data_IF_820683093094
#
_entry.id   IF_820683093094
#
_cell.length_a   1.000
_cell.length_b   1.000
_cell.length_c   1.000
_cell.angle_alpha   90.00
_cell.angle_beta   90.00
_cell.angle_gamma   90.00
#
_symmetry.space_group_name_H-M   'P 1'
#
loop_
_entity.id
_entity.type
_entity.pdbx_description
1 polymer ?
#
# COMPACT_ATOMS: atom_id res chain seq x y z
N UNK A 1 12.03 35.82 -13.18
CA UNK A 1 12.46 34.29 -12.87
C UNK A 1 12.16 34.09 -11.19
N UNK A 2 10.82 34.21 -11.06
CA UNK A 2 11.10 34.28 -9.53
C UNK A 2 10.84 32.48 -8.72
N UNK A 3 11.85 32.50 -7.98
CA UNK A 3 11.80 31.06 -7.13
C UNK A 3 10.67 30.47 -6.65
N UNK A 4 10.16 29.99 -7.13
CA UNK A 4 8.82 29.19 -6.14
C UNK A 4 9.74 28.94 -4.95
N UNK A 5 10.36 29.67 -4.14
CA UNK A 5 10.46 29.07 -3.05
C UNK A 5 9.50 28.18 -1.77
N UNK A 6 9.35 27.01 -1.99
CA UNK A 6 8.69 26.66 -0.95
C UNK A 6 8.48 27.45 0.33
N UNK A 7 7.28 27.69 0.98
CA UNK A 7 6.90 28.74 2.03
C UNK A 7 7.23 27.69 3.35
N UNK A 8 7.83 27.96 4.27
CA UNK A 8 8.20 27.23 5.25
C UNK A 8 7.03 26.07 5.72
N UNK A 9 5.90 27.29 5.81
CA UNK A 9 4.46 26.55 5.92
C UNK A 9 3.89 25.63 5.34
N UNK A 10 4.25 25.10 4.06
CA UNK A 10 3.85 24.55 2.65
C UNK A 10 5.20 23.33 3.18
N UNK A 11 5.92 23.44 3.37
CA UNK A 11 6.89 22.35 3.55
C UNK A 11 6.02 21.49 5.01
N UNK A 12 6.27 22.34 6.28
CA UNK A 12 5.69 21.55 7.19
C UNK A 12 4.02 20.83 7.32
N UNK A 13 3.23 21.22 6.04
CA UNK A 13 2.38 20.77 5.67
C UNK A 13 2.29 19.40 5.33
N UNK A 14 3.48 19.74 3.94
CA UNK A 14 3.93 18.16 3.55
C UNK A 14 4.48 17.09 4.49
N UNK A 15 5.51 17.74 5.54
CA UNK A 15 5.93 17.03 6.69
C UNK A 15 4.69 16.32 7.33
N UNK A 16 3.66 16.91 7.61
CA UNK A 16 2.57 16.30 8.34
C UNK A 16 1.99 15.25 7.68
N UNK A 17 1.98 15.56 6.26
CA UNK A 17 1.18 14.70 5.58
C UNK A 17 2.22 12.94 4.99
N UNK A 18 3.54 13.35 5.40
CA UNK A 18 4.45 12.15 5.36
C UNK A 18 4.18 11.23 7.00
N UNK A 19 4.11 11.81 7.36
CA UNK A 19 3.86 11.61 9.36
C UNK A 19 2.32 10.53 9.06
N UNK A 20 1.57 11.32 8.36
CA UNK A 20 0.23 10.76 8.48
C UNK A 20 0.19 9.50 7.42
N UNK A 21 0.98 9.58 6.49
CA UNK A 21 1.20 8.10 5.90
C UNK A 21 2.09 7.40 6.26
N UNK A 22 3.20 7.71 6.73
CA UNK A 22 3.96 6.75 7.81
C UNK A 22 2.75 5.95 9.00
N UNK A 23 2.09 7.00 9.18
CA UNK A 23 0.91 5.91 10.57
C UNK A 23 0.34 5.11 9.84
N UNK A 24 -0.25 5.09 8.68
CA UNK A 24 -1.38 4.68 7.77
C UNK A 24 -0.54 3.43 7.22
N UNK A 25 0.53 3.78 6.61
CA UNK A 25 1.31 2.72 6.38
C UNK A 25 1.86 1.79 7.20
N UNK A 26 1.90 2.28 8.66
CA UNK A 26 2.43 1.19 9.97
C UNK A 26 1.38 0.52 10.57
N UNK A 27 0.03 1.05 10.16
CA UNK A 27 -1.38 0.15 10.46
C UNK A 27 -1.41 -0.66 9.82
N UNK A 28 -1.21 -0.87 8.65
CA UNK A 28 -1.37 -1.95 7.39
C UNK A 28 -0.50 -2.49 7.69
N UNK A 29 0.80 -2.28 8.01
CA UNK A 29 1.99 -3.56 8.14
C UNK A 29 2.45 -3.59 9.57
N UNK A 30 1.36 -3.87 10.50
CA UNK A 30 1.40 -4.19 11.62
C UNK A 30 0.91 -5.41 11.97
N UNK A 31 0.08 -5.84 11.16
CA UNK A 31 -1.00 -7.18 11.23
C UNK A 31 0.29 -8.17 10.35
N UNK A 32 1.31 -7.40 9.82
CA UNK A 32 1.99 -8.34 8.73
C UNK A 32 3.06 -8.70 9.62
N UNK A 33 3.86 -7.83 9.88
CA UNK A 33 4.90 -8.26 10.75
C UNK A 33 4.44 -8.86 12.27
N UNK A 34 3.57 -9.26 12.86
CA UNK A 34 2.99 -10.04 13.61
C UNK A 34 2.89 -11.34 13.43
N UNK A 35 2.72 -11.40 12.50
CA UNK A 35 2.32 -12.93 12.02
C UNK A 35 3.60 -13.35 10.92
N UNK A 36 4.90 -12.32 10.70
CA UNK A 36 6.09 -12.89 10.21
C UNK A 36 6.34 -13.58 8.83
N UNK A 37 5.39 -11.96 8.19
CA UNK A 37 5.46 -12.21 6.94
C UNK A 37 6.53 -11.59 6.18
N UNK A 38 6.89 -11.80 4.77
CA UNK A 38 8.20 -11.15 4.18
C UNK A 38 8.26 -9.86 4.24
N UNK A 39 7.06 -8.71 4.23
CA UNK A 39 7.43 -7.69 4.13
C UNK A 39 6.40 -7.06 5.52
N UNK A 40 6.66 -6.14 6.45
CA UNK A 40 6.56 -6.19 7.54
C UNK A 40 5.93 -4.26 7.77
N UNK A 41 6.02 -4.10 9.08
CA UNK A 41 5.55 -2.31 9.67
C UNK A 41 6.37 -1.35 8.70
N UNK A 42 8.06 -1.35 8.72
CA UNK A 42 8.51 -1.04 8.05
C UNK A 42 8.70 -0.75 6.40
N UNK A 43 8.75 -1.96 6.17
CA UNK A 43 7.96 -1.82 4.56
C UNK A 43 6.95 -1.02 4.13
N UNK A 44 5.64 -1.27 4.91
CA UNK A 44 4.40 -0.95 4.60
C UNK A 44 4.54 0.61 4.74
N UNK A 45 5.23 1.28 5.65
CA UNK A 45 5.66 2.45 5.71
C UNK A 45 6.28 2.82 4.97
N UNK A 46 7.14 2.89 4.58
CA UNK A 46 8.34 3.39 3.62
C UNK A 46 7.60 3.24 2.05
N UNK A 47 6.85 2.30 1.98
CA UNK A 47 5.87 2.39 0.34
C UNK A 47 4.96 3.57 0.81
N UNK A 48 3.91 3.79 1.56
CA UNK A 48 3.32 4.77 1.55
C UNK A 48 3.99 5.91 1.60
N UNK A 49 4.54 6.13 2.48
CA UNK A 49 5.85 7.82 2.70
C UNK A 49 6.02 8.19 1.12
N UNK A 50 7.13 7.08 0.70
CA UNK A 50 7.81 7.12 -0.44
C UNK A 50 6.02 7.68 -1.51
N UNK A 51 5.38 7.03 -1.62
CA UNK A 51 4.10 7.34 -2.69
C UNK A 51 3.23 8.60 -2.60
N UNK A 52 3.56 8.81 -0.96
CA UNK A 52 2.78 10.52 -0.26
C UNK A 52 3.69 11.36 -0.97
N UNK A 53 5.24 11.28 -0.41
CA UNK A 53 5.96 12.35 -1.32
C UNK A 53 6.41 12.86 -2.43
N UNK A 54 6.34 11.54 -3.25
CA UNK A 54 6.17 11.88 -4.83
C UNK A 54 4.99 12.60 -5.15
N UNK A 55 3.69 11.86 -4.66
CA UNK A 55 2.64 13.14 -5.00
C UNK A 55 2.61 14.13 -4.65
N UNK A 56 3.07 14.26 -3.24
CA UNK A 56 3.01 16.09 -2.96
C UNK A 56 3.75 17.04 -3.29
N UNK A 57 4.89 16.69 -3.89
CA UNK A 57 5.84 17.30 -4.88
C UNK A 57 5.70 17.28 -5.97
N UNK A 58 4.68 16.53 -6.65
CA UNK A 58 3.85 16.72 -7.84
C UNK A 58 2.71 17.33 -7.78
N UNK A 59 2.01 17.81 -6.71
CA UNK A 59 1.10 18.57 -6.88
C UNK A 59 1.37 20.22 -6.48
N UNK A 60 2.80 20.49 -5.86
CA UNK A 60 3.22 21.58 -5.59
C UNK A 60 3.81 22.13 -7.16
N UNK A 61 3.73 21.18 -8.12
CA UNK A 61 4.19 21.62 -9.57
C UNK A 61 3.30 22.52 -9.86
N UNK A 62 1.74 22.43 -9.79
CA UNK A 62 0.52 22.92 -10.47
C UNK A 62 0.20 22.30 -11.47
N UNK A 63 0.69 21.87 -12.05
CA UNK A 63 0.63 20.89 -13.34
C UNK A 63 -0.09 19.57 -13.16
N UNK A 64 -0.96 19.59 -13.13
CA UNK A 64 -2.56 17.98 -13.72
C UNK A 64 -1.89 17.26 -14.33
N UNK A 65 -1.10 17.40 -15.33
CA UNK A 65 -0.30 16.47 -16.16
C UNK A 65 0.50 15.70 -15.87
N UNK A 66 1.45 16.45 -15.26
CA UNK A 66 2.71 16.35 -14.41
C UNK A 66 2.36 15.51 -13.22
N UNK A 67 1.57 15.84 -12.23
CA UNK A 67 0.99 15.29 -10.97
C UNK A 67 0.27 13.71 -11.62
N UNK A 68 -0.13 13.60 -13.35
CA UNK A 68 -0.92 12.30 -13.23
C UNK A 68 0.18 11.54 -13.74
N UNK A 69 1.49 11.84 -14.35
CA UNK A 69 2.30 11.12 -14.82
C UNK A 69 3.05 10.62 -13.80
N UNK A 70 3.39 11.78 -12.33
CA UNK A 70 4.29 11.11 -11.76
C UNK A 70 3.20 9.68 -10.76
N UNK A 71 2.23 9.88 -10.45
CA UNK A 71 0.91 9.02 -9.63
C UNK A 71 1.05 7.89 -10.44
N UNK A 72 0.87 7.83 -12.22
CA UNK A 72 1.35 6.51 -13.19
C UNK A 72 2.51 5.67 -12.80
N UNK A 73 3.89 6.79 -12.89
CA UNK A 73 4.97 6.09 -12.30
C UNK A 73 5.17 5.50 -11.07
N UNK A 74 4.88 5.80 -10.18
CA UNK A 74 4.15 5.30 -8.68
C UNK A 74 3.76 4.01 -8.70
N UNK A 75 2.34 3.90 -9.60
CA UNK A 75 1.67 2.73 -9.92
C UNK A 75 2.93 1.77 -10.59
N UNK A 76 3.46 2.12 -11.68
CA UNK A 76 4.01 1.14 -12.11
C UNK A 76 5.76 0.43 -11.45
N UNK A 77 6.14 1.34 -10.84
CA UNK A 77 7.13 1.22 -9.72
C UNK A 77 6.58 0.18 -8.73
N UNK A 78 5.59 0.61 -7.99
CA UNK A 78 5.09 -0.80 -7.24
C UNK A 78 5.09 -1.70 -7.88
N UNK A 79 4.43 -2.22 -9.14
CA UNK A 79 4.54 -3.03 -10.08
C UNK A 79 5.91 -3.89 -9.90
N UNK A 80 6.82 -3.33 -10.65
CA UNK A 80 8.39 -4.27 -9.91
C UNK A 80 8.40 -4.19 -8.56
N UNK A 81 8.19 -3.96 -7.62
CA UNK A 81 8.32 -4.53 -6.14
C UNK A 81 7.62 -5.74 -6.04
N UNK A 82 6.39 -5.90 -6.42
CA UNK A 82 4.98 -6.71 -6.23
C UNK A 82 5.50 -8.11 -6.85
N UNK A 83 6.21 -8.11 -8.38
CA UNK A 83 7.24 -9.05 -9.40
C UNK A 83 7.52 -9.41 -8.62
N UNK A 84 8.69 -8.80 -7.57
CA UNK A 84 9.87 -9.39 -7.01
C UNK A 84 9.34 -9.97 -5.51
N UNK A 85 8.33 -9.74 -4.97
CA UNK A 85 7.66 -10.69 -3.91
C UNK A 85 6.77 -11.78 -4.15
N UNK A 86 6.44 -11.77 -5.45
CA UNK A 86 5.89 -12.89 -5.88
C UNK A 86 7.09 -13.69 -6.46
N UNK A 87 6.90 -15.04 -6.02
CA UNK A 87 7.87 -15.98 -6.65
C UNK A 87 7.32 -17.58 -6.07
N UNK A 88 7.78 -18.83 -6.92
CA UNK A 88 7.40 -19.79 -7.14
C UNK A 88 8.16 -20.89 -6.35
N UNK A 89 7.43 -21.41 -5.43
CA UNK A 89 7.35 -22.00 -4.23
C UNK A 89 8.36 -23.46 -4.96
N UNK A 90 9.10 -24.37 -5.01
CA UNK A 90 9.87 -25.15 -5.09
C UNK A 90 9.36 -26.78 -4.62
N UNK A 91 8.56 -26.41 -3.43
CA UNK A 91 8.31 -27.43 -2.77
C UNK A 91 6.99 -27.84 -3.29
N UNK A 92 6.07 -26.96 -3.11
CA UNK A 92 4.85 -27.08 -3.42
C UNK A 92 4.47 -26.51 -4.55
N UNK A 93 4.95 -26.15 -5.57
CA UNK A 93 4.48 -25.63 -6.60
C UNK A 93 3.68 -24.34 -7.11
N UNK A 94 3.00 -23.60 -6.16
CA UNK A 94 2.15 -22.84 -5.81
C UNK A 94 2.94 -21.44 -5.80
N UNK A 95 2.50 -20.25 -6.20
CA UNK A 95 2.66 -18.90 -6.13
C UNK A 95 2.51 -18.38 -4.73
N UNK A 96 3.65 -17.99 -4.07
CA UNK A 96 3.86 -17.19 -3.04
C UNK A 96 3.92 -16.06 -3.30
N UNK A 97 3.84 -14.84 -1.88
CA UNK A 97 3.94 -13.24 -2.07
C UNK A 97 2.16 -12.49 -2.98
N UNK A 98 1.52 -13.67 -3.52
CA UNK A 98 0.71 -12.70 -3.93
C UNK A 98 -0.21 -11.69 -3.12
N UNK A 99 -1.01 -12.26 -1.87
CA UNK A 99 -1.58 -11.52 -0.95
C UNK A 99 -0.18 -9.58 -0.87
N UNK A 100 0.85 -10.39 -0.49
CA UNK A 100 1.85 -9.56 0.19
C UNK A 100 2.24 -8.26 -0.92
N UNK A 101 2.43 -9.05 -2.30
CA UNK A 101 2.11 -7.53 -3.60
C UNK A 101 0.96 -6.77 -3.63
N UNK A 102 0.30 -7.52 -3.55
CA UNK A 102 -1.11 -6.71 -3.92
C UNK A 102 -1.37 -5.80 -2.57
N UNK A 103 -1.11 -5.86 -0.96
CA UNK A 103 -1.28 -4.82 0.11
C UNK A 103 -0.60 -4.29 -0.20
N UNK A 104 0.70 -3.99 -0.22
CA UNK A 104 1.68 -3.15 -0.90
C UNK A 104 1.35 -2.08 -2.14
N UNK A 105 0.67 -2.64 -3.13
CA UNK A 105 0.14 -1.78 -4.12
C UNK A 105 -1.24 -1.45 -3.57
N UNK A 106 -2.07 -1.72 -2.44
CA UNK A 106 -3.22 -1.13 -1.65
C UNK A 106 -2.45 0.12 -1.18
N UNK A 107 -1.57 -0.04 -0.07
CA UNK A 107 -0.69 0.71 0.98
C UNK A 107 0.30 2.19 0.05
N UNK A 108 0.51 1.87 -0.86
CA UNK A 108 0.98 2.85 -2.70
C UNK A 108 -0.08 3.59 -2.63
N UNK A 109 -1.84 3.45 -3.06
CA UNK A 109 -2.59 4.41 -3.14
C UNK A 109 -3.11 4.76 -2.24
N UNK A 110 -2.85 4.67 -0.64
CA UNK A 110 -2.79 5.18 0.20
C UNK A 110 -2.12 6.16 0.32
N UNK A 111 -0.96 6.23 0.14
CA UNK A 111 0.16 7.42 0.31
C UNK A 111 -0.28 8.42 -1.13
N UNK A 112 -0.95 7.86 -1.94
CA UNK A 112 -0.80 9.02 -3.16
C UNK A 112 -2.36 9.31 -2.47
N UNK A 113 -3.38 8.97 -2.47
CA UNK A 113 -3.93 9.82 -1.71
C UNK A 113 -3.74 10.65 -0.52
N UNK A 114 -3.10 10.56 0.04
CA UNK A 114 -2.41 11.14 1.31
C UNK A 114 -1.65 12.58 0.49
N UNK A 115 -0.75 12.26 -0.33
CA UNK A 115 0.15 13.07 -1.05
C UNK A 115 -1.30 13.69 -1.52
N UNK A 116 -2.36 13.86 -2.36
CA UNK A 116 -3.21 14.45 -2.78
C UNK A 116 -4.33 15.40 -1.63
N UNK A 117 -4.30 15.22 -0.19
CA UNK A 117 -4.89 15.70 0.67
C UNK A 117 -6.00 14.79 0.65
N UNK A 118 -6.51 13.73 0.14
CA UNK A 118 -7.92 12.76 0.45
C UNK A 118 -7.83 12.05 1.28
N UNK A 119 -7.54 12.57 2.92
CA UNK A 119 -7.60 11.50 3.83
C UNK A 119 -8.30 10.88 4.02
N UNK A 120 -9.70 11.54 3.96
CA UNK A 120 -10.71 10.70 4.27
C UNK A 120 -10.61 9.00 3.20
N UNK A 121 -10.08 9.33 1.81
CA UNK A 121 -10.21 8.53 0.66
C UNK A 121 -9.22 6.91 1.78
N UNK A 122 -7.75 8.07 2.06
CA UNK A 122 -6.81 7.64 2.18
C UNK A 122 -6.90 6.02 3.82
N UNK A 123 -7.71 7.18 4.57
CA UNK A 123 -8.12 6.58 6.28
C UNK A 123 -9.38 5.31 5.55
N UNK A 124 -10.39 5.01 4.99
CA UNK A 124 -10.76 4.27 4.44
C UNK A 124 -10.16 3.00 3.64
N UNK A 125 -9.07 3.43 2.68
CA UNK A 125 -8.08 2.61 2.21
C UNK A 125 -7.56 1.49 3.03
N UNK A 126 -6.91 2.60 4.22
CA UNK A 126 -5.96 1.56 5.03
C UNK A 126 -6.70 0.85 6.14
N UNK A 127 -7.88 1.20 6.28
CA UNK A 127 -9.17 0.28 6.99
C UNK A 127 -9.22 -1.07 6.44
N UNK A 128 -9.66 -0.66 4.78
CA UNK A 128 -10.42 -2.06 4.28
C UNK A 128 -9.11 -2.53 4.15
N UNK A 129 -7.54 -2.39 3.34
CA UNK A 129 -6.64 -3.13 3.23
C UNK A 129 -6.09 -3.68 4.97
N UNK A 130 -6.12 -3.28 6.04
CA UNK A 130 -6.35 -3.75 7.30
C UNK A 130 -7.46 -5.09 7.60
N UNK A 131 -8.62 -4.49 7.34
CA UNK A 131 -9.78 -6.13 7.16
C UNK A 131 -9.15 -6.87 6.45
N UNK A 132 -9.06 -6.55 5.01
CA UNK A 132 -9.02 -7.39 3.85
C UNK A 132 -7.68 -8.69 4.43
N UNK A 133 -6.68 -8.03 5.14
CA UNK A 133 -5.18 -8.63 5.60
C UNK A 133 -5.84 -9.41 6.96
N UNK A 134 -6.18 -9.25 7.68
CA UNK A 134 -6.94 -9.99 9.04
C UNK A 134 -8.20 -10.72 9.11
N UNK A 135 -8.87 -11.20 7.73
CA UNK A 135 -9.73 -11.81 7.24
C UNK A 135 -9.03 -13.42 7.57
N UNK A 136 -7.88 -13.34 7.14
CA UNK A 136 -7.35 -14.68 7.19
C UNK A 136 -6.79 -15.36 8.29
N UNK A 137 -7.10 -14.64 9.49
CA UNK A 137 -7.03 -15.14 10.69
C UNK A 137 -7.89 -15.32 11.32
N UNK A 138 -9.08 -15.03 10.91
CA UNK A 138 -10.88 -15.07 11.18
C UNK A 138 -11.24 -16.72 11.19
N UNK A 139 -11.37 -17.26 12.24
CA UNK A 139 -11.49 -18.99 12.32
C UNK A 139 -12.94 -19.37 11.36
N UNK A 140 -14.22 -18.64 11.06
CA UNK A 140 -14.85 -18.01 9.88
C UNK A 140 -14.39 -18.13 8.89
N UNK A 141 -13.56 -17.41 8.18
CA UNK A 141 -13.16 -17.58 6.53
C UNK A 141 -12.14 -18.73 6.41
N UNK A 142 -11.81 -19.40 7.46
CA UNK A 142 -10.91 -20.53 7.39
C UNK A 142 -11.84 -21.60 7.43
N UNK A 143 -12.97 -21.91 8.44
CA UNK A 143 -14.01 -22.58 7.94
C UNK A 143 -14.43 -22.55 6.42
N UNK A 144 -14.90 -21.27 6.10
CA UNK A 144 -15.33 -21.26 4.39
C UNK A 144 -14.52 -21.49 3.49
N UNK A 145 -13.33 -21.38 3.77
CA UNK A 145 -12.17 -21.57 2.57
C UNK A 145 -12.34 -23.19 2.82
N UNK A 146 -12.02 -23.87 3.85
CA UNK A 146 -12.26 -25.50 3.33
C UNK A 146 -13.22 -26.16 2.98
N UNK A 147 -15.00 -25.80 3.05
CA UNK A 147 -16.05 -26.14 2.45
C UNK A 147 -15.71 -25.97 1.33
N UNK A 148 -14.96 -24.84 0.43
CA UNK A 148 -14.88 -24.74 -1.01
C UNK A 148 -14.06 -25.64 -1.76
N UNK A 149 -12.71 -25.85 -0.58
CA UNK A 149 -11.56 -26.95 -1.12
C UNK A 149 -12.17 -28.26 -0.99
N UNK A 150 -13.34 -28.53 -0.86
CA UNK A 150 -13.36 -30.17 -0.77
C UNK A 150 -14.07 -30.14 -2.46
N UNK A 151 -13.16 -31.56 -3.19
CA UNK A 151 -13.80 -31.43 -4.14
C UNK A 151 -15.30 -31.99 -4.18
N UNK A 152 -16.32 -31.57 -4.57
CA UNK A 152 -17.46 -32.79 -4.54
C UNK A 152 -16.86 -33.95 -5.67
N UNK A 153 -17.18 -34.81 -4.80
CA UNK A 153 -16.68 -36.38 -4.99
C UNK A 153 -18.27 -36.72 -6.05
N UNK A 154 -18.05 -36.42 -7.49
CA UNK A 154 -18.84 -36.70 -8.85
C UNK A 154 -18.92 -38.41 -8.93
N UNK A 155 -19.54 -38.89 -7.88
CA UNK A 155 -19.92 -40.63 -8.11
C UNK A 155 -20.66 -40.60 -9.57
#
# INVERSE_FOLDING_TARGET
MDSHSIDLLEELVIASKLLAAAVLGAVVGYDRERHSRDAGLRTYASVCVGAALFTSIAGHLEDVSATSRIVANVVMGIGFLGAGIVYKDSNSGYAKGLTTAATIWCTAAIGVAVGLNMFVIAIAGALLAYFLISLHHRKWYVRWKHRIKQPRNVD
#
